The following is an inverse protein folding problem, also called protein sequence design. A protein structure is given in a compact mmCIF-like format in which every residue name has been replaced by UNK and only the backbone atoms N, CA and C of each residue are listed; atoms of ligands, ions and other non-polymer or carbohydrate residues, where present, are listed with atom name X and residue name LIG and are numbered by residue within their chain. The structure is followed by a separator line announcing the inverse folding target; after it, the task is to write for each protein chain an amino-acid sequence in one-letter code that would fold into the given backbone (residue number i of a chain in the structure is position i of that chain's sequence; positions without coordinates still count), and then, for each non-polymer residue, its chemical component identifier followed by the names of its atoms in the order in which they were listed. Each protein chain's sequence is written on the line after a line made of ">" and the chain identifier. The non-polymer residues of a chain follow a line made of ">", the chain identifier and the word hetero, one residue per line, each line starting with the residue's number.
data_IF_141452677892
#
_entry.id   IF_141452677892
#
_cell.length_a   1.000
_cell.length_b   1.000
_cell.length_c   1.000
_cell.angle_alpha   90.00
_cell.angle_beta   90.00
_cell.angle_gamma   90.00
#
_symmetry.space_group_name_H-M   'P 1'
#
loop_
_entity.id
_entity.type
_entity.pdbx_description
1 polymer ?
#
# COMPACT_ATOMS: atom_id res chain seq x y z
N UNK A 1 -4.57 5.43 -10.09
CA UNK A 1 -3.40 5.60 -9.90
C UNK A 1 -2.37 6.67 -10.21
N UNK A 2 -1.80 7.27 -9.33
CA UNK A 2 -0.58 7.80 -9.59
C UNK A 2 0.90 7.93 -10.34
N UNK A 3 1.15 8.40 -11.60
CA UNK A 3 2.01 8.09 -11.92
C UNK A 3 3.56 8.80 -11.55
N UNK A 4 4.92 7.85 -12.11
CA UNK A 4 5.71 8.50 -11.66
C UNK A 4 6.09 10.32 -11.98
N UNK A 5 7.03 10.99 -11.12
CA UNK A 5 7.33 12.15 -11.28
C UNK A 5 8.05 12.03 -12.30
N UNK A 6 9.46 11.09 -12.79
CA UNK A 6 10.22 11.11 -13.93
C UNK A 6 10.59 9.57 -14.19
N UNK A 7 10.97 9.24 -15.10
CA UNK A 7 11.19 8.13 -15.93
C UNK A 7 12.50 7.39 -15.30
N UNK A 8 12.98 6.45 -14.17
CA UNK A 8 14.39 6.01 -13.78
C UNK A 8 14.05 6.03 -12.06
N UNK A 9 15.24 6.19 -11.81
CA UNK A 9 15.72 6.12 -10.51
C UNK A 9 16.15 7.89 -10.16
N UNK A 10 15.19 8.22 -8.87
CA UNK A 10 14.83 9.85 -8.35
C UNK A 10 15.23 9.62 -6.79
N UNK A 11 15.56 10.42 -5.92
CA UNK A 11 15.76 10.46 -4.41
C UNK A 11 14.15 10.08 -3.59
N UNK A 12 13.16 10.79 -4.45
CA UNK A 12 11.86 10.76 -3.50
C UNK A 12 10.81 9.61 -4.38
N UNK A 13 11.76 8.63 -5.64
CA UNK A 13 10.55 7.78 -6.19
C UNK A 13 9.81 6.67 -5.20
N UNK A 14 10.49 6.18 -4.04
CA UNK A 14 9.90 5.00 -3.30
C UNK A 14 8.68 5.96 -2.51
N UNK A 15 8.86 7.20 -2.02
CA UNK A 15 8.12 7.59 -1.47
C UNK A 15 6.71 8.27 -2.29
N UNK A 16 6.78 8.91 -3.17
CA UNK A 16 5.78 8.87 -4.17
C UNK A 16 5.21 7.36 -4.52
N UNK A 17 5.58 6.44 -4.97
CA UNK A 17 5.09 4.73 -4.83
C UNK A 17 4.43 4.99 -4.18
N UNK A 18 4.76 5.10 -2.32
CA UNK A 18 4.16 4.62 -1.20
C UNK A 18 2.62 5.42 -1.33
N UNK A 19 2.70 6.90 -1.97
CA UNK A 19 1.48 7.67 -1.67
C UNK A 19 0.98 7.10 -3.05
N UNK A 20 1.22 6.93 -4.13
CA UNK A 20 0.53 6.19 -5.53
C UNK A 20 0.19 5.07 -5.17
N UNK A 21 0.39 4.18 -4.24
CA UNK A 21 -0.37 2.75 -3.27
C UNK A 21 -1.25 3.42 -2.44
N UNK A 22 -1.09 4.26 -1.58
CA UNK A 22 -1.41 4.39 -0.07
C UNK A 22 -3.57 4.48 -0.77
N UNK A 23 -3.62 5.28 -1.97
CA UNK A 23 -5.45 5.49 -1.90
C UNK A 23 -6.07 4.06 -2.29
N UNK A 24 -5.32 2.86 -3.20
CA UNK A 24 -5.77 1.77 -3.39
C UNK A 24 -5.42 0.66 -2.24
N UNK A 25 -4.41 1.10 -1.34
CA UNK A 25 -4.53 0.36 -0.07
C UNK A 25 -5.66 0.69 1.06
N UNK A 26 -6.14 1.90 1.08
CA UNK A 26 -6.48 2.45 1.78
C UNK A 26 -8.21 2.05 1.25
N UNK A 27 -8.58 1.99 -0.20
CA UNK A 27 -9.44 1.00 -0.63
C UNK A 27 -10.20 -0.39 -0.27
N UNK A 28 -8.64 -1.31 -0.46
CA UNK A 28 -8.78 -2.95 -0.29
C UNK A 28 -9.08 -2.87 1.12
N UNK A 29 -8.71 -1.75 2.42
CA UNK A 29 -8.83 -1.96 3.94
C UNK A 29 -10.90 -1.93 4.24
N UNK A 30 -11.20 -0.96 3.08
CA UNK A 30 -12.76 -0.19 3.80
C UNK A 30 -13.10 -1.42 2.44
N UNK A 31 -12.90 -2.13 1.49
CA UNK A 31 -13.57 -3.30 1.36
C UNK A 31 -13.87 -4.74 1.69
N UNK A 32 -12.12 -4.72 2.48
CA UNK A 32 -12.13 -5.71 3.62
C UNK A 32 -13.12 -5.57 5.01
N UNK A 33 -12.82 -4.41 5.70
CA UNK A 33 -14.03 -3.92 6.37
C UNK A 33 -15.46 -4.36 6.20
N UNK A 34 -15.75 -3.81 5.07
CA UNK A 34 -17.14 -3.96 4.43
C UNK A 34 -17.42 -5.62 4.40
N UNK A 35 -16.72 -6.47 4.23
CA UNK A 35 -16.67 -7.72 4.58
C UNK A 35 -16.76 -8.25 6.02
N UNK A 36 -16.83 -7.37 7.25
CA UNK A 36 -16.04 -7.81 8.07
C UNK A 36 -15.23 -8.00 9.10
N UNK A 37 -14.55 -7.92 8.14
CA UNK A 37 -12.40 -7.39 8.76
C UNK A 37 -12.47 -6.26 9.75
N UNK A 38 -11.55 -6.61 10.53
CA UNK A 38 -11.37 -5.23 11.18
C UNK A 38 -10.00 -4.33 10.29
N UNK A 39 -9.84 -3.17 10.65
CA UNK A 39 -8.95 -2.58 9.82
C UNK A 39 -7.61 -2.82 10.20
N UNK A 40 -6.85 -2.95 10.99
CA UNK A 40 -6.02 -3.45 11.77
C UNK A 40 -5.53 -5.00 10.60
N UNK A 41 -6.98 -5.51 10.53
CA UNK A 41 -6.50 -7.50 10.37
C UNK A 41 -6.47 -7.26 9.05
N UNK A 42 -6.94 -6.21 8.15
CA UNK A 42 -7.19 -6.02 7.06
C UNK A 42 -5.49 -5.32 6.06
N UNK A 43 -5.04 -4.43 7.03
CA UNK A 43 -3.20 -3.71 7.09
C UNK A 43 -2.89 -4.87 7.05
N UNK A 44 -2.81 -5.90 7.92
CA UNK A 44 -1.98 -6.95 8.48
C UNK A 44 -1.70 -7.71 7.31
N UNK A 45 -3.17 -8.48 6.78
CA UNK A 45 -3.31 -9.34 5.43
C UNK A 45 -2.44 -8.42 4.45
N UNK A 46 -2.90 -7.31 4.25
CA UNK A 46 -2.17 -6.52 2.96
C UNK A 46 -1.12 -6.43 2.52
N UNK A 47 -0.17 -6.05 4.09
CA UNK A 47 1.25 -5.85 4.44
C UNK A 47 1.98 -7.62 3.68
N UNK A 48 1.48 -8.49 4.14
CA UNK A 48 1.83 -9.80 3.27
C UNK A 48 1.49 -10.20 1.87
N UNK A 49 0.66 -8.82 0.98
CA UNK A 49 0.89 -9.18 -0.01
C UNK A 49 -0.23 -10.49 -0.61
N UNK A 50 -0.51 -11.20 0.60
CA UNK A 50 -1.98 -12.10 0.36
C UNK A 50 -3.21 -12.08 -0.20
N UNK A 51 -3.48 -10.35 -0.61
CA UNK A 51 -5.02 -10.44 -0.53
C UNK A 51 -4.85 -9.85 -1.85
N UNK A 52 -6.53 -10.76 -3.08
CA UNK A 52 -5.92 -10.37 -4.63
C UNK A 52 -5.92 -9.34 -5.12
N UNK A 53 -6.93 -8.33 -4.06
CA UNK A 53 -6.80 -7.04 -4.95
C UNK A 53 -5.22 -6.42 -4.63
N UNK A 54 -4.11 -6.87 -3.93
CA UNK A 54 -2.77 -6.03 -4.32
C UNK A 54 -2.30 -6.49 -5.11
N UNK A 55 -2.62 -7.64 -6.22
CA UNK A 55 -1.98 -7.90 -7.59
C UNK A 55 -2.58 -6.68 -8.66
N UNK A 56 -3.76 -7.05 -8.02
CA UNK A 56 -4.33 -5.82 -9.49
C UNK A 56 -3.73 -4.27 -9.08
N UNK A 57 -3.48 -3.86 -7.44
CA UNK A 57 -2.65 -3.21 -7.09
C UNK A 57 -1.28 -2.84 -8.03
N UNK A 58 -0.91 -4.08 -7.68
CA UNK A 58 1.04 -3.96 -8.35
C UNK A 58 0.63 -3.83 -10.46
N UNK A 59 -0.40 -4.47 -10.90
CA UNK A 59 -0.55 -4.11 -12.13
C UNK A 59 -0.72 -2.89 -12.74
N UNK A 60 -2.08 -2.09 -11.85
CA UNK A 60 -2.48 -0.94 -11.97
C UNK A 60 -0.96 0.31 -12.21
N UNK A 61 -0.21 0.17 -11.33
CA UNK A 61 0.89 0.22 -10.90
C UNK A 61 1.82 0.29 -12.04
N UNK A 62 2.17 -1.10 -12.30
CA UNK A 62 3.11 -1.19 -13.46
C UNK A 62 3.18 -0.45 -14.80
N UNK A 63 1.24 -0.51 -15.07
CA UNK A 63 0.86 0.00 -16.31
C UNK A 63 0.60 1.66 -16.15
N UNK A 64 0.83 2.19 -14.71
CA UNK A 64 1.19 3.87 -14.81
C UNK A 64 2.60 3.95 -15.00
N UNK A 65 3.65 3.21 -14.79
CA UNK A 65 5.44 3.29 -14.95
C UNK A 65 6.05 2.82 -13.96
N UNK A 66 5.25 2.70 -12.91
CA UNK A 66 5.91 1.99 -11.79
C UNK A 66 6.65 0.78 -11.79
N UNK A 67 7.66 0.29 -11.12
CA UNK A 67 7.99 -1.26 -11.19
C UNK A 67 7.32 -1.49 -10.49
N UNK A 68 6.67 -3.22 -10.25
CA UNK A 68 5.93 -4.42 -9.76
C UNK A 68 7.22 -4.12 -8.30
N UNK A 69 7.89 -4.53 -8.20
CA UNK A 69 9.45 -4.78 -6.86
C UNK A 69 9.17 -3.46 -6.14
N UNK A 70 8.87 -2.54 -6.87
CA UNK A 70 9.05 -0.73 -5.61
C UNK A 70 7.70 -0.96 -5.30
N UNK A 71 6.77 -0.66 -5.90
CA UNK A 71 5.00 -1.36 -5.79
C UNK A 71 4.89 -2.03 -4.40
N UNK A 72 5.40 -3.43 -4.44
CA UNK A 72 5.22 -4.40 -3.32
C UNK A 72 6.05 -4.08 -2.18
N UNK A 73 6.99 -2.85 -2.14
CA UNK A 73 7.75 -2.64 -1.02
C UNK A 73 6.98 -1.50 -0.49
N UNK A 74 6.09 -0.35 -1.19
CA UNK A 74 5.89 0.71 -1.03
C UNK A 74 4.47 0.27 0.01
N UNK A 75 3.85 -0.71 -0.88
CA UNK A 75 2.61 -1.53 -0.43
C UNK A 75 3.09 -2.06 1.39
N UNK A 76 3.82 -2.57 1.27
CA UNK A 76 4.44 -3.47 2.79
C UNK A 76 4.63 -2.34 3.59
N UNK A 77 5.42 -1.40 3.55
CA UNK A 77 5.31 0.23 3.66
C UNK A 77 4.16 0.53 4.70
N UNK A 78 3.61 1.08 3.90
CA UNK A 78 2.43 1.93 4.12
C UNK A 78 1.40 1.09 4.97
N UNK A 79 1.08 -0.10 4.57
CA UNK A 79 0.22 -0.77 4.81
C UNK A 79 0.69 -1.51 6.71
N UNK A 80 2.09 -1.49 6.75
CA UNK A 80 2.51 -1.48 8.27
C UNK A 80 2.23 -0.20 8.97
N UNK A 81 2.48 0.69 8.19
CA UNK A 81 2.17 2.16 8.71
C UNK A 81 0.84 2.04 9.03
N UNK A 82 -0.27 1.94 8.49
CA UNK A 82 -1.93 2.17 8.88
C UNK A 82 -1.95 1.23 9.61
N UNK A 83 -1.53 -0.23 10.09
CA UNK A 83 -1.29 -1.26 10.99
C UNK A 83 -1.25 -0.63 12.14
N UNK A 84 -0.30 -0.27 12.32
CA UNK A 84 0.42 0.87 13.58
C UNK A 84 -0.33 1.86 14.16
N UNK A 85 -1.00 2.40 13.04
CA UNK A 85 -1.82 3.59 13.08
C UNK A 85 -3.53 3.16 13.78
N UNK A 86 -4.04 1.70 13.05
CA UNK A 86 -5.11 0.95 13.94
C UNK A 86 -4.88 0.49 14.95
N UNK A 87 -3.76 0.05 15.43
CA UNK A 87 -3.41 -0.67 16.84
C UNK A 87 -3.36 0.16 17.75
N UNK A 88 -2.83 1.40 17.68
CA UNK A 88 -2.64 2.55 18.45
C UNK A 88 -1.06 2.19 19.24
N UNK A 89 -0.09 1.12 18.60
CA UNK A 89 1.06 0.91 18.64
C UNK A 89 1.81 2.23 18.65
N UNK A 90 1.82 3.01 19.16
CA UNK A 90 2.56 4.34 19.21
C UNK A 90 3.56 3.85 20.17
N UNK A 91 4.46 3.81 19.81
CA UNK A 91 6.23 3.49 20.98
C UNK A 91 5.78 5.06 21.96
N UNK A 92 5.26 4.90 22.72
CA UNK A 92 5.50 5.43 24.00
C UNK A 92 5.43 7.14 23.47
N UNK A 93 3.82 8.15 24.04
CA UNK A 93 3.98 9.01 24.66
C UNK A 93 4.79 9.33 25.62
#
# INVERSE_FOLDING_TARGET
>A
MMKPEQAGIYPDRELDCQEAVAQGIADLIEQATLSGTSEADAAAAIADTGVPGIRDLIDDAVAAGWSAEETATAIKVVSAGMYRGYTGTEPDE
#
